data_IF_437230303777
#
_entry.id   IF_437230303777
#
_cell.length_a   1.000
_cell.length_b   1.000
_cell.length_c   1.000
_cell.angle_alpha   90.00
_cell.angle_beta   90.00
_cell.angle_gamma   90.00
#
_symmetry.space_group_name_H-M   'P 1'
#
loop_
_entity.id
_entity.type
_entity.pdbx_description
1 polymer ?
#
# COMPACT_ATOMS: atom_id res chain seq x y z
N UNK A 1 -13.54 12.70 -6.57
CA UNK A 1 -12.91 11.51 -6.77
C UNK A 1 -13.68 10.40 -5.16
N UNK A 2 -13.76 9.31 -5.39
CA UNK A 2 -14.10 8.55 -4.18
C UNK A 2 -12.93 8.22 -3.54
N UNK A 3 -12.80 8.36 -2.58
CA UNK A 3 -11.67 8.26 -1.10
C UNK A 3 -11.21 6.70 -0.91
N UNK A 4 -10.94 5.87 -1.90
CA UNK A 4 -10.26 4.61 -1.79
C UNK A 4 -9.17 4.48 -0.95
N UNK A 5 -8.14 5.06 -0.99
CA UNK A 5 -6.81 4.55 0.04
C UNK A 5 -7.67 5.27 1.70
N UNK A 6 -8.31 5.82 1.38
CA UNK A 6 -8.35 6.22 3.18
C UNK A 6 -9.96 5.76 3.37
N UNK A 7 -10.34 4.55 3.05
CA UNK A 7 -11.40 4.07 3.37
C UNK A 7 -11.57 2.49 3.25
N UNK A 8 -11.26 1.90 4.12
CA UNK A 8 -11.21 0.14 4.84
C UNK A 8 -12.80 -0.33 3.90
N UNK A 9 -14.03 0.78 4.03
CA UNK A 9 -14.89 0.09 3.64
C UNK A 9 -15.04 0.05 1.93
N UNK A 10 -14.11 0.30 1.27
CA UNK A 10 -14.20 -0.15 -0.24
C UNK A 10 -13.39 -1.09 -0.45
N UNK A 11 -13.52 -2.46 -1.26
CA UNK A 11 -12.79 -3.43 -1.28
C UNK A 11 -11.51 -3.02 -2.03
N UNK A 12 -10.86 -4.55 -1.49
CA UNK A 12 -9.65 -4.00 -2.09
C UNK A 12 -9.08 -4.17 -3.37
N UNK A 13 -9.05 -3.21 -3.91
CA UNK A 13 -8.70 -3.75 -5.82
C UNK A 13 -7.45 -4.75 -6.07
N UNK A 14 -7.14 -4.64 -5.19
CA UNK A 14 -6.04 -6.09 -5.34
C UNK A 14 -6.40 -7.81 -5.75
N UNK A 15 -6.35 -8.27 -7.04
CA UNK A 15 -6.36 -9.51 -6.72
C UNK A 15 -5.63 -10.66 -5.62
N UNK A 16 -4.58 -10.19 -5.38
CA UNK A 16 -3.54 -10.77 -4.49
C UNK A 16 -3.72 -10.69 -3.17
N UNK A 17 -5.15 -9.88 -2.46
CA UNK A 17 -5.41 -9.65 -1.08
C UNK A 17 -5.96 -10.92 -0.40
N UNK A 18 -6.21 -12.08 -1.48
CA UNK A 18 -6.41 -13.11 -0.38
C UNK A 18 -5.39 -13.92 -0.49
N UNK A 19 -4.37 -13.67 -1.39
CA UNK A 19 -2.89 -15.04 -1.28
C UNK A 19 -2.46 -13.80 0.05
N UNK A 20 -2.15 -12.93 0.07
CA UNK A 20 -1.27 -11.75 1.22
C UNK A 20 -1.87 -12.39 2.49
N UNK A 21 -3.43 -12.77 2.51
CA UNK A 21 -4.16 -12.68 3.95
C UNK A 21 -4.05 -14.25 4.22
N UNK A 22 -4.10 -15.17 3.37
CA UNK A 22 -3.59 -16.96 3.49
C UNK A 22 -1.95 -17.03 3.64
N UNK A 23 -1.67 -16.05 3.47
CA UNK A 23 0.33 -16.10 3.47
C UNK A 23 1.05 -16.94 4.52
N UNK A 24 1.65 -18.02 4.62
CA UNK A 24 2.44 -18.52 5.47
C UNK A 24 3.59 -17.08 6.36
N UNK A 25 3.75 -16.27 5.10
CA UNK A 25 5.07 -15.33 5.67
C UNK A 25 4.55 -14.19 4.30
N UNK A 26 4.21 -13.09 5.31
CA UNK A 26 3.71 -11.91 4.76
C UNK A 26 4.86 -11.13 4.18
N UNK A 27 5.73 -10.79 4.76
CA UNK A 27 7.19 -10.22 4.52
C UNK A 27 7.54 -10.62 2.90
N UNK A 28 7.82 -11.99 3.25
CA UNK A 28 8.33 -12.94 2.08
C UNK A 28 7.44 -12.59 0.62
N UNK A 29 5.84 -12.21 0.83
CA UNK A 29 5.14 -12.05 0.29
C UNK A 29 4.99 -11.29 -0.36
N UNK A 30 5.23 -9.76 0.34
CA UNK A 30 5.36 -8.78 -0.12
C UNK A 30 6.83 -8.39 -0.81
N UNK A 31 8.13 -9.06 -0.16
CA UNK A 31 9.09 -8.74 -1.37
C UNK A 31 8.78 -9.44 -2.59
N UNK A 32 8.11 -10.89 -2.52
CA UNK A 32 8.66 -11.19 -4.16
C UNK A 32 7.67 -10.66 -4.78
N UNK A 33 6.60 -9.49 -4.55
CA UNK A 33 6.45 -8.74 -5.39
C UNK A 33 6.42 -7.20 -5.88
N UNK A 34 7.10 -6.71 -4.42
CA UNK A 34 7.74 -5.39 -4.78
C UNK A 34 9.23 -5.10 -4.13
N UNK A 35 10.00 -6.58 -3.90
CA UNK A 35 11.27 -6.49 -3.61
C UNK A 35 11.17 -5.59 -2.07
N UNK A 36 12.06 -4.91 -1.31
CA UNK A 36 12.44 -4.32 -0.07
C UNK A 36 11.44 -3.06 -0.18
N UNK A 37 9.80 -3.37 0.52
CA UNK A 37 9.05 -1.97 0.50
C UNK A 37 9.22 -0.80 1.07
N UNK A 38 10.40 -0.63 1.69
CA UNK A 38 11.08 0.65 1.93
C UNK A 38 11.61 1.52 1.41
N UNK A 39 12.47 0.65 0.41
CA UNK A 39 13.28 1.36 -0.66
C UNK A 39 12.94 0.93 -1.56
N UNK A 40 11.93 0.42 -2.07
CA UNK A 40 10.78 0.21 -3.44
C UNK A 40 10.47 1.81 -3.83
N UNK A 41 10.84 2.11 -5.33
CA UNK A 41 10.41 3.26 -5.82
C UNK A 41 8.99 3.37 -6.27
N UNK A 42 8.21 3.45 -5.45
CA UNK A 42 6.64 3.58 -5.55
C UNK A 42 6.19 4.92 -6.83
N UNK A 43 6.65 5.69 -6.88
CA UNK A 43 7.02 6.66 -7.79
C UNK A 43 6.47 6.34 -9.18
N UNK A 44 7.14 4.77 -9.60
CA UNK A 44 6.38 4.18 -10.89
C UNK A 44 5.25 3.79 -11.12
N UNK A 45 4.42 3.73 -9.90
CA UNK A 45 2.99 3.06 -10.05
C UNK A 45 2.18 4.02 -9.93
N UNK A 46 0.96 4.05 -11.07
CA UNK A 46 -0.18 4.79 -11.77
C UNK A 46 -0.76 4.81 -10.41
N UNK A 47 -2.26 5.45 -10.01
CA UNK A 47 -2.97 5.38 -8.67
C UNK A 47 -3.29 4.57 -8.87
N UNK A 48 -4.02 3.47 -9.99
CA UNK A 48 -4.50 2.14 -9.56
C UNK A 48 -3.56 0.79 -8.84
N UNK A 49 -2.18 1.38 -9.16
CA UNK A 49 -1.48 0.28 -8.65
C UNK A 49 -0.90 0.72 -7.50
N UNK A 50 -1.09 2.19 -7.16
CA UNK A 50 -0.75 2.22 -5.46
C UNK A 50 -2.11 2.33 -4.67
N UNK A 51 -3.02 2.29 -5.27
CA UNK A 51 -4.46 1.87 -4.23
C UNK A 51 -4.35 0.28 -4.27
N UNK A 52 -3.75 -0.96 -5.23
CA UNK A 52 -3.54 -2.03 -4.77
C UNK A 52 -2.44 -2.37 -3.84
N UNK A 53 -1.15 -1.48 -4.05
CA UNK A 53 -0.14 -1.71 -3.18
C UNK A 53 -0.64 -1.28 -2.13
N UNK A 54 -1.13 -0.13 -1.16
CA UNK A 54 -1.60 0.16 -0.52
C UNK A 54 -2.32 -0.79 0.48
N UNK A 55 -3.32 -1.35 -0.70
CA UNK A 55 -4.40 -2.64 -0.21
C UNK A 55 -3.25 -3.42 0.85
N UNK A 56 -2.71 -3.90 -0.20
CA UNK A 56 -2.05 -5.51 0.14
C UNK A 56 -1.13 -5.23 1.79
N UNK A 57 -0.18 -3.72 1.37
CA UNK A 57 -0.03 -3.29 2.53
C UNK A 57 -0.68 -3.13 4.07
N UNK A 58 -2.33 -2.82 3.84
CA UNK A 58 -2.94 -2.59 4.78
C UNK A 58 -3.29 -3.90 5.41
N UNK A 59 -3.58 -4.52 4.31
CA UNK A 59 -3.98 -6.20 4.91
C UNK A 59 -3.14 -7.04 5.32
N UNK A 60 -1.72 -6.50 5.10
CA UNK A 60 -0.54 -7.22 5.73
C UNK A 60 -0.17 -6.65 7.00
N UNK A 61 -0.09 -5.17 7.00
CA UNK A 61 -0.23 -4.63 8.45
C UNK A 61 -1.40 -4.70 9.59
N UNK A 62 -2.81 -5.02 9.64
CA UNK A 62 -3.89 -5.82 9.92
C UNK A 62 -3.31 -7.28 10.31
N UNK A 63 -3.35 -7.60 9.87
CA UNK A 63 -2.82 -8.82 10.15
C UNK A 63 -1.97 -9.35 11.37
N UNK A 64 -0.80 -8.51 10.77
CA UNK A 64 0.94 -8.63 12.14
C UNK A 64 0.18 -7.77 13.09
N UNK A 65 -0.65 -7.06 13.62
CA UNK A 65 -1.03 -5.92 14.22
C UNK A 65 -2.21 -6.92 15.25
N UNK A 66 -2.95 -7.77 14.76
CA UNK A 66 -3.63 -8.62 15.06
C UNK A 66 -3.02 -10.02 15.70
N UNK A 67 -1.40 -9.93 15.35
CA UNK A 67 -0.28 -10.91 16.18
C UNK A 67 0.75 -10.36 16.57
N UNK A 68 0.17 -9.47 16.69
CA UNK A 68 1.88 -8.50 17.77
C UNK A 68 2.91 -9.26 18.62
N UNK A 69 2.32 -10.66 18.74
CA UNK A 69 3.30 -11.21 19.63
C UNK A 69 3.98 -12.35 18.88
N UNK A 70 3.65 -12.17 17.79
CA UNK A 70 4.76 -13.10 16.77
C UNK A 70 5.58 -12.39 15.74
N UNK A 71 5.29 -11.12 16.03
CA UNK A 71 5.86 -10.24 14.68
C UNK A 71 6.80 -8.85 15.35
N UNK A 72 7.73 -8.86 15.68
CA UNK A 72 9.16 -7.42 15.93
C UNK A 72 8.04 -6.17 15.67
N UNK A 73 8.44 -5.11 16.61
CA UNK A 73 8.55 -3.88 16.32
C UNK A 73 8.77 -3.15 15.08
N UNK A 74 10.02 -3.71 14.96
CA UNK A 74 10.92 -3.42 13.48
C UNK A 74 9.86 -3.57 12.32
N UNK A 75 9.27 -4.99 12.06
CA UNK A 75 8.26 -5.20 11.08
C UNK A 75 7.09 -4.35 11.14
N UNK A 76 6.56 -4.13 12.24
CA UNK A 76 5.20 -3.31 12.36
C UNK A 76 5.70 -1.94 11.89
N UNK A 77 6.54 -1.19 12.23
CA UNK A 77 7.43 -0.12 11.86
C UNK A 77 7.79 0.06 10.25
N UNK A 78 7.99 -1.28 9.73
CA UNK A 78 7.99 -1.48 8.20
C UNK A 78 6.55 -0.88 7.17
N UNK A 79 6.01 -1.74 8.00
CA UNK A 79 4.57 -1.71 7.45
C UNK A 79 3.76 0.02 7.80
N UNK A 80 4.11 0.38 8.87
CA UNK A 80 3.45 1.59 8.91
C UNK A 80 3.89 2.43 7.92
N UNK A 81 5.64 2.74 7.80
CA UNK A 81 5.99 3.88 6.72
C UNK A 81 5.72 3.75 5.28
N UNK A 82 5.77 2.11 4.93
CA UNK A 82 5.60 2.09 3.94
C UNK A 82 3.82 2.49 3.31
N UNK A 83 3.11 2.14 4.14
CA UNK A 83 1.81 3.38 4.18
C UNK A 83 1.63 5.03 3.86
N UNK A 84 2.49 5.14 4.83
CA UNK A 84 2.39 6.66 4.81
C UNK A 84 3.20 7.03 3.58
N UNK A 85 4.18 6.28 2.77
CA UNK A 85 5.01 6.69 1.59
C UNK A 85 4.06 6.37 0.63
N UNK A 86 3.33 5.08 0.41
CA UNK A 86 2.57 5.15 -0.42
C UNK A 86 1.41 6.05 -0.84
N UNK A 87 0.95 6.69 0.44
CA UNK A 87 -0.17 7.67 0.71
C UNK A 87 0.15 9.05 0.18
N UNK A 88 1.42 9.27 0.55
CA UNK A 88 2.32 10.61 0.08
C UNK A 88 2.39 10.42 -1.48
N UNK A 89 3.07 9.62 -2.03
CA UNK A 89 3.13 9.68 -3.56
C UNK A 89 1.62 9.52 -4.25
N UNK A 90 0.70 8.35 -3.73
CA UNK A 90 -0.72 8.71 -4.29
C UNK A 90 -1.15 10.64 -4.52
N UNK A 91 -1.04 10.75 -3.36
CA UNK A 91 -1.77 12.00 -2.83
C UNK A 91 -0.90 13.39 -4.10
N UNK A 92 0.22 13.15 -4.20
CA UNK A 92 1.44 13.76 -5.12
C UNK A 92 0.94 13.24 -6.48
N UNK A 93 0.57 12.23 -7.07
CA UNK A 93 0.00 12.13 -8.12
C UNK A 93 -1.37 12.28 -8.39
N UNK A 94 -1.88 12.71 -7.56
CA UNK A 94 -3.40 13.28 -7.92
C UNK A 94 -3.26 15.09 -8.13
N UNK A 95 -2.84 15.09 -7.09
CA UNK A 95 -2.10 16.79 -7.35
C UNK A 95 -1.51 16.95 -8.74
N UNK A 96 -0.54 16.48 -9.10
CA UNK A 96 0.09 16.29 -10.67
C UNK A 96 -1.41 16.48 -11.61
N UNK A 97 -2.13 15.11 -11.24
CA UNK A 97 -3.15 15.43 -12.26
C UNK A 97 -4.06 16.47 -12.69
N UNK A 98 -4.27 17.45 -11.17
CA UNK A 98 -5.22 18.04 -11.17
C UNK A 98 -4.22 19.36 -11.67
N UNK A 99 -2.90 19.50 -11.45
CA UNK A 99 -2.34 20.42 -12.15
C UNK A 99 -2.48 20.63 -13.23
N UNK A 100 -2.01 19.37 -14.01
CA UNK A 100 -2.22 19.03 -15.46
C UNK A 100 -3.14 20.03 -16.39
N UNK A 101 -4.59 19.11 -15.24
CA UNK A 101 -6.24 19.71 -15.75
C UNK A 101 -6.28 21.13 -16.15
N UNK A 102 -5.71 21.72 -15.25
CA UNK A 102 -6.05 22.89 -15.06
C UNK A 102 -5.34 23.73 -16.11
N UNK A 103 -3.71 23.25 -16.04
CA UNK A 103 -2.93 23.84 -17.04
C UNK A 103 -3.52 23.55 -18.97
N UNK A 104 -4.43 22.53 -19.14
CA UNK A 104 -4.89 22.30 -20.53
C UNK A 104 -6.35 22.48 -20.15
N UNK A 105 -6.90 22.55 -19.73
CA UNK A 105 -8.50 23.18 -19.99
C UNK A 105 -9.21 22.13 -21.32
#
# INVERSE_FOLDING_TARGET
MKKRIFNDQYPCPCRAKIDIEKSKNIYAFLEDLYGDIETYDWSKYDLTDLECAYCLVQAAFKRVKSNNQKYDTDKITKLTNTRHVLTEVYLNRILDHIHRFLENP
#
